data_IF_113071368183
#
_entry.id   IF_113071368183
#
_cell.length_a   1.000
_cell.length_b   1.000
_cell.length_c   1.000
_cell.angle_alpha   90.00
_cell.angle_beta   90.00
_cell.angle_gamma   90.00
#
_symmetry.space_group_name_H-M   'P 1'
#
loop_
_entity.id
_entity.type
_entity.pdbx_description
1 polymer ?
#
# COMPACT_ATOMS: atom_id res chain seq x y z
N UNK A 1 -76.65 37.21 -21.35
CA UNK A 1 -75.81 36.63 -21.42
C UNK A 1 -74.85 38.27 -21.03
N UNK A 2 -74.35 37.46 -19.65
CA UNK A 2 -73.79 38.27 -18.57
C UNK A 2 -72.29 38.21 -19.22
N UNK A 3 -72.28 39.77 -19.08
CA UNK A 3 -70.46 40.25 -19.17
C UNK A 3 -69.96 40.55 -18.34
N UNK A 4 -68.96 39.32 -17.79
CA UNK A 4 -68.68 39.47 -16.51
C UNK A 4 -67.09 40.14 -16.93
N UNK A 5 -67.33 41.95 -16.55
CA UNK A 5 -66.21 42.61 -16.19
C UNK A 5 -65.18 41.95 -15.70
N UNK A 6 -63.86 41.36 -16.16
CA UNK A 6 -62.67 41.12 -15.53
C UNK A 6 -62.45 42.66 -15.11
N UNK A 7 -62.30 42.81 -14.06
CA UNK A 7 -62.28 44.17 -13.33
C UNK A 7 -60.27 43.69 -12.78
N UNK A 8 -59.39 45.17 -13.54
CA UNK A 8 -57.97 45.24 -13.83
C UNK A 8 -57.44 44.54 -12.03
N UNK A 9 -56.50 43.62 -12.22
CA UNK A 9 -55.99 43.36 -11.15
C UNK A 9 -54.68 44.28 -10.87
N UNK A 10 -55.20 45.87 -9.84
CA UNK A 10 -54.34 46.41 -9.66
C UNK A 10 -52.71 45.81 -8.65
N UNK A 11 -51.97 45.64 -9.25
CA UNK A 11 -50.58 44.95 -8.28
C UNK A 11 -50.19 46.28 -7.97
N UNK A 12 -50.38 46.51 -6.73
CA UNK A 12 -49.59 47.23 -5.44
C UNK A 12 -48.22 46.60 -5.08
N UNK A 13 -47.35 46.99 -6.16
CA UNK A 13 -46.20 47.24 -6.39
C UNK A 13 -45.86 47.65 -4.74
N UNK A 14 -45.03 46.80 -3.85
CA UNK A 14 -44.40 47.06 -2.76
C UNK A 14 -43.17 47.33 -2.77
N UNK A 15 -42.59 48.27 -2.49
CA UNK A 15 -40.92 48.34 -2.82
C UNK A 15 -40.37 47.20 -1.82
N UNK A 16 -40.56 46.38 -0.89
CA UNK A 16 -40.13 46.13 0.28
C UNK A 16 -40.12 44.49 -0.60
N UNK A 17 -41.28 44.02 -1.72
CA UNK A 17 -41.47 42.68 -2.41
C UNK A 17 -40.17 43.03 -3.23
N UNK A 18 -40.09 44.21 -4.14
CA UNK A 18 -39.12 44.17 -4.71
C UNK A 18 -37.70 43.92 -4.32
N UNK A 19 -37.53 44.45 -3.21
CA UNK A 19 -35.98 44.34 -2.16
C UNK A 19 -35.72 43.08 -2.12
N UNK A 20 -36.86 42.33 -1.50
CA UNK A 20 -36.68 41.19 -1.12
C UNK A 20 -36.56 39.79 -1.72
N UNK A 21 -37.52 39.92 -3.34
CA UNK A 21 -37.13 39.31 -4.71
C UNK A 21 -36.20 39.62 -4.65
N UNK A 22 -35.10 40.45 -5.11
CA UNK A 22 -33.92 41.25 -5.92
C UNK A 22 -32.61 40.35 -4.86
N UNK A 23 -32.99 40.40 -3.14
CA UNK A 23 -32.02 39.23 -2.44
C UNK A 23 -32.14 38.38 -2.79
N UNK A 24 -33.23 37.30 -2.70
CA UNK A 24 -33.46 36.16 -3.01
C UNK A 24 -32.70 35.83 -4.50
N UNK A 25 -32.85 36.51 -5.40
CA UNK A 25 -32.46 35.80 -6.61
C UNK A 25 -30.92 36.05 -6.56
N UNK A 26 -30.90 37.31 -5.88
CA UNK A 26 -28.98 37.51 -5.88
C UNK A 26 -28.56 36.44 -4.90
N UNK A 27 -28.81 35.78 -3.93
CA UNK A 27 -28.41 35.02 -3.12
C UNK A 27 -28.42 33.63 -3.47
N UNK A 28 -29.45 33.36 -4.52
CA UNK A 28 -29.71 32.13 -5.64
C UNK A 28 -28.40 31.88 -6.51
N UNK A 29 -28.28 33.02 -7.04
CA UNK A 29 -27.01 33.21 -8.06
C UNK A 29 -25.59 33.02 -7.63
N UNK A 30 -25.04 33.86 -6.50
CA UNK A 30 -24.04 33.62 -5.74
C UNK A 30 -23.90 31.97 -5.13
N UNK A 31 -25.04 31.73 -4.57
CA UNK A 31 -24.90 29.95 -3.95
C UNK A 31 -24.30 29.07 -5.21
N UNK A 32 -25.09 29.35 -6.59
CA UNK A 32 -25.26 28.44 -7.74
C UNK A 32 -23.41 28.55 -8.43
N UNK A 33 -22.72 30.01 -8.83
CA UNK A 33 -21.62 30.39 -8.81
C UNK A 33 -20.38 29.36 -7.79
N UNK A 34 -20.84 29.82 -6.04
CA UNK A 34 -20.53 29.05 -5.35
C UNK A 34 -20.01 27.60 -5.51
N UNK A 35 -21.29 27.01 -5.87
CA UNK A 35 -21.11 25.53 -5.99
C UNK A 35 -20.71 25.08 -7.25
N UNK A 36 -21.07 26.03 -8.17
CA UNK A 36 -19.65 25.39 -9.74
C UNK A 36 -17.98 25.29 -9.29
N UNK A 37 -17.87 26.87 -8.21
CA UNK A 37 -16.52 26.84 -8.24
C UNK A 37 -16.07 26.09 -7.26
N UNK A 38 -16.65 25.51 -6.25
CA UNK A 38 -16.33 23.96 -5.37
C UNK A 38 -16.25 22.92 -6.32
N UNK A 39 -17.14 22.80 -7.05
CA UNK A 39 -17.46 21.82 -8.22
C UNK A 39 -15.67 21.78 -8.99
N UNK A 40 -15.76 22.42 -9.78
CA UNK A 40 -14.10 22.75 -10.46
C UNK A 40 -13.20 22.43 -9.26
N UNK A 41 -12.89 23.17 -8.39
CA UNK A 41 -11.69 23.13 -7.39
C UNK A 41 -11.50 21.40 -6.92
N UNK A 42 -12.68 21.18 -6.75
CA UNK A 42 -12.95 19.31 -6.76
C UNK A 42 -12.38 18.89 -7.77
N UNK A 43 -13.01 18.66 -8.86
CA UNK A 43 -12.39 18.29 -9.99
C UNK A 43 -10.89 18.56 -10.25
N UNK A 44 -10.06 19.39 -10.02
CA UNK A 44 -8.75 19.73 -9.98
C UNK A 44 -7.90 19.31 -8.72
N UNK A 45 -8.04 19.00 -7.80
CA UNK A 45 -8.06 18.38 -6.83
C UNK A 45 -8.09 16.83 -6.66
N UNK A 46 -8.72 16.45 -7.73
CA UNK A 46 -8.89 14.91 -8.48
C UNK A 46 -8.17 14.55 -9.04
N UNK A 47 -7.66 15.60 -10.19
CA UNK A 47 -6.49 15.71 -10.99
C UNK A 47 -5.61 15.49 -10.82
N UNK A 48 -4.82 16.52 -9.31
CA UNK A 48 -3.46 16.49 -8.96
C UNK A 48 -3.32 15.20 -8.49
N UNK A 49 -4.34 14.55 -7.55
CA UNK A 49 -4.17 13.78 -6.79
C UNK A 49 -3.65 12.38 -7.76
N UNK A 50 -4.38 12.36 -8.77
CA UNK A 50 -3.93 11.50 -9.96
C UNK A 50 -3.03 11.62 -10.37
N UNK A 51 -2.41 12.72 -11.09
CA UNK A 51 -0.96 13.34 -11.50
C UNK A 51 -0.01 12.95 -10.57
N UNK A 52 -0.59 13.18 -9.13
CA UNK A 52 0.73 12.82 -8.48
C UNK A 52 0.99 11.53 -7.88
N UNK A 53 -0.60 10.68 -7.84
CA UNK A 53 -0.41 9.50 -7.53
C UNK A 53 -0.85 9.34 -6.07
N UNK A 54 -1.44 10.65 -5.57
CA UNK A 54 -1.89 10.95 -3.96
C UNK A 54 -2.74 9.81 -3.34
N UNK A 55 -2.78 8.89 -2.11
CA UNK A 55 -4.57 8.71 -1.65
C UNK A 55 -5.39 9.45 -1.83
N UNK A 56 -6.62 9.15 -2.07
CA UNK A 56 -7.73 9.92 -1.56
C UNK A 56 -8.70 8.84 -0.57
N UNK A 57 -8.33 9.34 0.60
CA UNK A 57 -8.12 8.98 2.06
C UNK A 57 -9.99 9.69 1.91
N UNK A 58 -11.05 8.90 1.54
CA UNK A 58 -12.30 9.06 1.96
C UNK A 58 -12.43 9.17 3.59
N UNK A 59 -11.97 7.47 4.23
CA UNK A 59 -12.37 7.45 4.99
C UNK A 59 -11.17 7.87 5.90
N UNK A 60 -10.74 8.42 7.46
CA UNK A 60 -9.32 7.89 7.87
C UNK A 60 -9.27 6.88 9.16
N UNK A 61 -10.54 6.23 9.14
CA UNK A 61 -10.29 4.99 10.15
C UNK A 61 -9.49 3.97 9.61
N UNK A 62 -9.68 3.59 8.02
CA UNK A 62 -9.16 2.81 7.65
C UNK A 62 -7.90 2.53 6.78
N UNK A 63 -7.17 1.41 6.56
CA UNK A 63 -5.96 1.39 6.09
C UNK A 63 -6.14 1.79 4.40
N UNK A 64 -5.59 2.65 3.88
CA UNK A 64 -5.53 2.58 2.30
C UNK A 64 -4.38 2.40 1.33
N UNK A 65 -3.81 1.44 0.89
CA UNK A 65 -3.16 0.88 -0.40
C UNK A 65 -3.39 1.13 -1.86
N UNK A 66 -1.68 1.57 -1.92
CA UNK A 66 -2.07 2.35 -3.74
C UNK A 66 -0.51 1.67 -4.00
N UNK A 67 -0.72 0.80 -4.91
CA UNK A 67 0.37 0.50 -6.13
C UNK A 67 0.85 1.75 -6.74
N UNK A 68 2.75 2.01 -6.75
CA UNK A 68 2.92 2.94 -7.47
C UNK A 68 4.00 2.03 -8.79
N UNK A 69 3.67 2.91 -9.65
CA UNK A 69 4.40 2.39 -10.70
C UNK A 69 6.08 2.54 -10.53
N UNK A 70 6.85 1.74 -11.06
CA UNK A 70 8.15 1.81 -10.66
C UNK A 70 9.05 0.76 -12.35
N UNK A 71 10.19 1.31 -12.24
CA UNK A 71 11.07 1.06 -13.50
C UNK A 71 11.73 -0.16 -13.86
N UNK A 72 11.52 -1.00 -12.51
CA UNK A 72 12.61 -1.73 -12.13
C UNK A 72 12.01 -3.23 -11.77
N UNK A 73 12.27 -3.93 -12.81
CA UNK A 73 11.71 -5.85 -12.21
C UNK A 73 11.35 -5.98 -11.60
N UNK A 74 12.70 -5.69 -10.19
CA UNK A 74 12.81 -6.46 -8.97
C UNK A 74 12.79 -5.17 -8.06
N UNK A 75 11.90 -4.41 -7.95
CA UNK A 75 11.15 -3.50 -7.24
C UNK A 75 10.09 -2.93 -7.34
N UNK A 76 8.83 -3.12 -6.11
CA UNK A 76 7.88 -2.43 -6.04
C UNK A 76 7.62 -1.69 -4.69
N UNK A 77 6.57 -0.57 -4.97
CA UNK A 77 6.42 0.52 -4.26
C UNK A 77 4.62 0.61 -4.02
N UNK A 78 4.55 1.15 -2.67
CA UNK A 78 3.09 1.18 -2.51
C UNK A 78 3.41 2.46 -1.64
N UNK A 79 2.27 3.34 -1.75
CA UNK A 79 1.55 4.65 -1.14
C UNK A 79 0.89 3.52 -0.12
N UNK A 80 1.12 4.04 1.39
CA UNK A 80 -0.32 3.56 2.35
C UNK A 80 -0.19 4.47 3.21
N UNK A 81 -1.35 4.46 3.49
CA UNK A 81 -2.10 5.34 4.53
C UNK A 81 -2.45 4.19 5.71
N UNK A 82 -2.12 5.04 6.84
CA UNK A 82 -2.19 3.78 8.28
C UNK A 82 -3.21 4.94 9.48
N UNK A 83 -3.99 4.44 9.49
CA UNK A 83 -5.02 5.49 10.49
C UNK A 83 -4.63 5.60 12.16
N UNK A 84 -5.04 6.62 12.69
CA UNK A 84 -4.51 7.27 13.81
C UNK A 84 -4.73 5.74 15.26
N UNK A 85 -4.16 6.18 16.20
CA UNK A 85 -4.92 5.57 17.30
C UNK A 85 -4.00 3.85 17.46
N UNK A 86 -3.25 3.45 16.61
CA UNK A 86 -2.73 2.20 16.24
C UNK A 86 -0.81 2.23 16.10
N UNK A 87 -0.23 1.27 16.69
CA UNK A 87 0.80 1.28 15.85
C UNK A 87 0.92 -0.22 15.12
N UNK A 88 1.44 -0.28 13.92
CA UNK A 88 1.55 -0.82 12.70
C UNK A 88 3.01 -1.93 12.43
N UNK A 89 2.81 -2.80 12.10
CA UNK A 89 4.26 -3.70 11.90
C UNK A 89 3.91 -4.08 10.10
N UNK A 90 5.17 -3.37 9.60
CA UNK A 90 5.10 -3.88 8.19
C UNK A 90 6.01 -5.77 8.60
N UNK A 91 5.84 -6.23 7.68
CA UNK A 91 6.10 -7.57 8.20
C UNK A 91 6.41 -8.39 6.59
N UNK A 92 7.82 -8.98 6.90
CA UNK A 92 8.45 -9.43 5.16
C UNK A 92 8.95 -10.47 5.91
N UNK A 93 8.67 -12.30 4.67
CA UNK A 93 8.95 -13.65 5.01
C UNK A 93 9.28 -13.84 3.52
N UNK A 94 10.40 -14.23 3.25
CA UNK A 94 10.82 -14.78 2.25
C UNK A 94 10.76 -16.41 2.93
N UNK A 95 10.56 -17.48 2.33
CA UNK A 95 11.00 -18.66 2.97
C UNK A 95 11.44 -19.31 1.66
N UNK A 96 12.85 -20.29 1.97
CA UNK A 96 13.16 -20.96 0.50
C UNK A 96 11.78 -21.87 0.23
N UNK A 97 11.82 -22.30 -1.19
CA UNK A 97 10.86 -23.13 -1.45
C UNK A 97 11.35 -24.74 -1.18
N UNK A 98 10.71 -25.56 -0.36
CA UNK A 98 9.71 -25.40 -0.05
C UNK A 98 9.76 -25.04 1.49
N UNK A 99 8.72 -24.44 2.42
CA UNK A 99 8.76 -23.62 3.67
C UNK A 99 9.05 -24.81 4.55
N UNK A 100 9.87 -24.87 5.49
CA UNK A 100 10.06 -25.96 6.45
C UNK A 100 9.17 -25.58 7.53
N UNK A 101 8.12 -24.65 7.47
CA UNK A 101 6.87 -24.78 8.33
C UNK A 101 5.34 -23.84 7.47
N UNK A 102 4.52 -24.61 8.46
CA UNK A 102 3.35 -24.15 7.20
C UNK A 102 2.62 -22.85 7.29
N UNK A 103 3.46 -22.08 8.45
CA UNK A 103 3.29 -20.48 8.75
C UNK A 103 4.25 -19.40 8.32
N UNK A 104 5.18 -19.31 7.83
CA UNK A 104 6.30 -18.94 8.01
C UNK A 104 6.28 -17.55 8.78
N UNK A 105 7.61 -17.66 9.53
CA UNK A 105 7.40 -16.86 10.53
C UNK A 105 8.27 -15.44 10.28
N UNK A 106 7.71 -14.13 10.72
CA UNK A 106 8.38 -13.21 9.90
C UNK A 106 9.66 -13.23 10.35
N UNK A 107 10.85 -12.86 9.13
CA UNK A 107 11.76 -12.85 8.93
C UNK A 107 12.49 -11.45 9.67
N UNK A 108 11.86 -10.15 9.15
CA UNK A 108 12.23 -8.86 9.66
C UNK A 108 10.81 -8.13 9.83
N UNK A 109 10.77 -7.41 10.79
CA UNK A 109 9.51 -6.38 10.83
C UNK A 109 9.85 -4.82 11.11
N UNK A 110 9.50 -4.01 10.25
CA UNK A 110 9.48 -2.71 11.06
C UNK A 110 8.40 -1.84 11.65
N UNK A 111 8.24 -1.24 12.41
CA UNK A 111 7.46 -0.80 13.73
C UNK A 111 6.84 0.25 12.83
N UNK A 112 5.56 0.88 12.56
CA UNK A 112 5.11 2.25 12.39
C UNK A 112 4.05 2.72 12.46
N UNK A 113 4.30 4.38 12.89
CA UNK A 113 3.04 5.52 13.60
C UNK A 113 2.27 5.30 12.38
N UNK A 114 1.09 5.81 13.02
CA UNK A 114 0.03 6.46 12.40
C UNK A 114 0.70 7.61 10.95
N UNK A 115 0.39 7.27 10.01
CA UNK A 115 0.42 8.61 8.89
C UNK A 115 0.20 8.20 6.97
N UNK A 116 1.15 8.65 6.62
CA UNK A 116 1.01 8.17 5.04
C UNK A 116 2.39 7.74 4.78
N UNK A 117 2.75 6.95 3.99
CA UNK A 117 4.52 6.43 3.95
C UNK A 117 4.30 5.78 2.12
N UNK A 118 5.19 5.89 2.14
CA UNK A 118 6.14 5.21 0.54
C UNK A 118 7.07 3.59 0.91
N UNK A 119 6.18 2.73 1.00
CA UNK A 119 7.32 1.71 1.22
C UNK A 119 7.43 1.09 -0.27
N UNK A 120 8.85 0.55 -0.25
CA UNK A 120 9.65 0.10 -1.07
C UNK A 120 10.10 -1.11 -1.19
N UNK A 121 10.06 -2.07 -1.58
CA UNK A 121 11.06 -3.50 -1.32
C UNK A 121 11.15 -3.39 -2.95
N UNK A 122 12.59 -4.45 -2.85
CA UNK A 122 13.42 -4.28 -3.63
C UNK A 122 14.42 -5.49 -3.69
N UNK A 123 14.64 -6.46 -4.84
CA UNK A 123 15.85 -7.40 -4.95
C UNK A 123 16.85 -6.79 -5.94
N UNK A 124 18.06 -6.96 -5.05
CA UNK A 124 19.30 -6.73 -6.21
C UNK A 124 20.33 -7.71 -5.85
N UNK A 125 20.15 -8.63 -7.36
CA UNK A 125 21.08 -9.67 -7.71
C UNK A 125 22.79 -9.54 -6.91
N UNK A 126 23.52 -9.96 -6.37
CA UNK A 126 25.12 -9.39 -6.26
C UNK A 126 26.20 -11.01 -7.13
N UNK A 127 26.17 -10.50 -8.68
CA UNK A 127 27.00 -11.59 -9.11
C UNK A 127 28.29 -11.46 -8.55
N UNK A 128 29.24 -10.47 -7.98
CA UNK A 128 30.14 -9.81 -7.38
C UNK A 128 31.17 -10.68 -6.43
N UNK A 129 30.40 -11.09 -5.77
CA UNK A 129 30.43 -11.88 -4.55
C UNK A 129 31.13 -13.71 -4.79
N UNK A 130 32.01 -13.91 -4.04
CA UNK A 130 32.38 -15.78 -4.57
C UNK A 130 30.97 -17.02 -4.47
N UNK A 131 30.04 -16.33 -3.32
CA UNK A 131 28.82 -17.20 -3.19
C UNK A 131 27.90 -15.99 -3.75
N UNK A 132 27.09 -15.56 -4.89
CA UNK A 132 26.36 -15.18 -5.09
C UNK A 132 25.23 -14.96 -4.66
N UNK A 133 24.33 -13.69 -4.34
CA UNK A 133 23.54 -14.11 -3.39
C UNK A 133 22.42 -12.78 -3.64
N UNK A 134 20.85 -12.60 -3.28
CA UNK A 134 20.06 -11.72 -3.20
C UNK A 134 20.09 -10.50 -2.46
N UNK A 135 20.42 -9.38 -2.95
CA UNK A 135 20.39 -8.38 -1.68
C UNK A 135 19.66 -7.97 -1.48
N UNK A 136 17.97 -7.88 -0.35
CA UNK A 136 16.83 -7.07 -0.01
C UNK A 136 17.22 -5.99 0.78
N UNK A 137 16.10 -4.95 0.19
CA UNK A 137 15.83 -3.56 0.77
C UNK A 137 14.44 -3.40 0.74
N UNK A 138 13.83 -2.95 2.05
CA UNK A 138 12.37 -2.78 2.50
C UNK A 138 12.93 -1.27 3.02
N UNK A 139 12.31 -0.27 2.22
CA UNK A 139 12.73 0.99 3.19
C UNK A 139 10.85 0.92 3.00
N UNK A 140 10.95 2.19 4.23
CA UNK A 140 9.33 2.92 4.90
C UNK A 140 9.92 4.18 5.34
N UNK A 141 8.93 5.21 3.73
CA UNK A 141 9.69 6.86 3.60
C UNK A 141 8.44 7.92 4.35
N UNK A 142 8.78 8.37 4.61
CA UNK A 142 7.80 9.81 4.74
C UNK A 142 8.18 11.43 5.25
N UNK A 143 7.67 11.98 4.82
CA UNK A 143 7.89 13.80 5.14
C UNK A 143 9.16 13.65 6.23
N UNK A 144 8.90 12.95 7.49
CA UNK A 144 9.86 12.90 8.36
C UNK A 144 10.54 11.83 9.06
N UNK A 145 10.24 10.55 7.89
CA UNK A 145 10.92 9.48 8.99
C UNK A 145 10.95 9.00 7.70
N UNK A 146 12.69 8.07 7.77
CA UNK A 146 13.17 7.14 6.99
C UNK A 146 13.62 5.73 7.60
N UNK A 147 12.52 4.57 7.48
CA UNK A 147 13.28 3.40 8.21
C UNK A 147 13.59 2.50 6.75
N UNK A 148 14.99 1.93 7.72
CA UNK A 148 14.61 0.61 6.45
C UNK A 148 15.55 -0.50 6.85
N UNK A 149 15.20 -1.46 6.53
CA UNK A 149 15.79 -2.91 6.84
C UNK A 149 16.02 -3.87 5.41
N UNK A 150 17.09 -4.36 5.55
CA UNK A 150 17.85 -4.83 4.43
C UNK A 150 19.04 -5.92 5.10
N UNK A 151 19.15 -6.98 4.02
CA UNK A 151 19.96 -8.45 4.08
C UNK A 151 20.48 -9.00 2.97
N UNK A 152 20.61 -10.08 3.28
CA UNK A 152 21.36 -10.81 1.82
C UNK A 152 20.46 -11.75 2.23
N UNK A 153 20.53 -12.89 1.02
CA UNK A 153 19.59 -14.46 0.55
C UNK A 153 20.49 -14.85 0.11
N UNK A 154 20.86 -16.15 0.18
CA UNK A 154 22.08 -17.24 -1.05
C UNK A 154 20.89 -17.33 -2.12
N UNK A 155 21.39 -17.27 -3.54
CA UNK A 155 20.91 -17.52 -4.73
C UNK A 155 19.74 -18.56 -4.86
N UNK A 156 20.15 -19.46 -3.88
CA UNK A 156 19.69 -21.00 -4.21
C UNK A 156 18.31 -20.91 -3.12
N UNK A 157 18.25 -20.38 -2.11
CA UNK A 157 17.19 -19.69 -1.18
C UNK A 157 15.94 -19.64 -1.77
N UNK A 158 16.55 -18.52 -2.37
CA UNK A 158 15.59 -17.61 -3.26
C UNK A 158 15.16 -17.61 -5.23
N UNK A 159 15.40 -18.94 -5.74
CA UNK A 159 15.61 -19.22 -7.09
C UNK A 159 14.19 -18.54 -7.52
N UNK A 160 13.27 -18.13 -6.98
CA UNK A 160 12.11 -17.38 -7.87
C UNK A 160 12.35 -16.00 -8.16
N UNK A 161 13.25 -15.44 -7.79
CA UNK A 161 13.81 -14.29 -7.97
C UNK A 161 14.65 -14.34 -9.20
N UNK A 162 14.84 -15.58 -9.95
CA UNK A 162 15.33 -15.54 -11.18
C UNK A 162 14.37 -15.66 -12.67
N UNK A 163 12.96 -16.00 -12.06
CA UNK A 163 12.02 -16.32 -13.11
C UNK A 163 11.74 -14.48 -13.71
N UNK A 164 12.65 -14.04 -14.58
CA UNK A 164 13.01 -12.21 -14.94
C UNK A 164 11.82 -12.07 -14.85
N UNK A 165 11.02 -11.30 -13.65
CA UNK A 165 10.15 -10.26 -13.45
C UNK A 165 8.24 -10.55 -14.39
N UNK A 166 8.27 -11.81 -14.52
CA UNK A 166 7.07 -12.41 -15.25
C UNK A 166 5.77 -12.45 -13.92
N UNK A 167 4.54 -12.21 -13.89
CA UNK A 167 3.99 -12.53 -12.59
C UNK A 167 3.67 -13.56 -12.56
N UNK A 168 3.92 -14.45 -13.72
CA UNK A 168 3.63 -15.81 -13.79
C UNK A 168 4.73 -16.14 -14.36
N UNK A 169 5.64 -17.35 -14.43
CA UNK A 169 6.48 -17.82 -14.83
C UNK A 169 6.25 -19.44 -14.56
N UNK A 170 6.82 -20.08 -15.43
CA UNK A 170 7.38 -21.99 -15.15
C UNK A 170 8.61 -21.60 -14.14
N UNK A 171 8.75 -22.02 -13.28
CA UNK A 171 9.99 -22.28 -12.64
C UNK A 171 10.14 -23.84 -12.38
N UNK A 172 11.03 -24.28 -12.27
CA UNK A 172 11.46 -25.50 -11.76
C UNK A 172 11.86 -25.79 -10.49
N UNK A 173 11.06 -26.74 -9.43
CA UNK A 173 11.36 -26.61 -8.25
C UNK A 173 12.74 -27.56 -8.25
N UNK A 174 13.93 -27.73 -7.17
CA UNK A 174 14.72 -28.36 -7.06
C UNK A 174 14.00 -29.45 -6.52
N UNK A 175 14.17 -30.96 -7.61
CA UNK A 175 13.79 -32.33 -6.75
C UNK A 175 14.38 -32.63 -5.70
N UNK A 176 13.18 -33.30 -4.47
CA UNK A 176 13.72 -33.91 -2.97
C UNK A 176 14.54 -34.46 -2.84
N UNK A 177 15.32 -34.85 -3.74
CA UNK A 177 16.37 -36.06 -3.92
C UNK A 177 17.32 -36.53 -4.91
N UNK A 178 18.50 -36.69 -4.89
CA UNK A 178 19.55 -36.59 -6.01
C UNK A 178 18.63 -37.08 -7.02
N UNK A 179 17.57 -38.21 -7.32
CA UNK A 179 17.33 -39.22 -8.19
C UNK A 179 15.86 -38.54 -8.85
N UNK A 180 15.20 -37.46 -8.10
CA UNK A 180 13.57 -37.05 -8.91
C UNK A 180 14.05 -35.64 -9.54
N UNK A 181 13.43 -35.62 -10.98
CA UNK A 181 13.63 -34.57 -11.67
C UNK A 181 13.05 -33.26 -10.68
N UNK A 182 13.52 -32.15 -11.22
CA UNK A 182 12.62 -31.00 -10.84
C UNK A 182 11.37 -30.68 -10.68
N UNK A 183 10.76 -30.58 -10.08
CA UNK A 183 8.78 -29.93 -10.30
C UNK A 183 8.80 -28.91 -10.98
N UNK A 184 8.29 -28.28 -11.82
CA UNK A 184 7.56 -27.74 -12.82
C UNK A 184 6.73 -27.11 -11.85
N UNK A 185 6.51 -25.61 -11.67
CA UNK A 185 5.10 -24.99 -10.52
C UNK A 185 5.08 -23.61 -11.74
N UNK A 186 4.13 -23.35 -11.27
CA UNK A 186 3.66 -21.97 -12.02
C UNK A 186 4.06 -20.87 -10.69
N UNK A 187 4.73 -19.88 -10.82
CA UNK A 187 4.30 -18.82 -10.29
C UNK A 187 3.17 -17.88 -9.93
N UNK A 188 2.25 -17.29 -8.91
CA UNK A 188 1.76 -16.66 -9.52
C UNK A 188 1.49 -15.79 -8.19
N UNK A 189 1.73 -14.13 -8.77
CA UNK A 189 1.69 -13.20 -7.94
C UNK A 189 -0.18 -12.80 -7.94
N UNK A 190 -0.72 -12.87 -6.68
CA UNK A 190 -2.05 -12.32 -6.25
C UNK A 190 -2.43 -11.19 -7.47
N UNK A 191 -3.31 -11.85 -8.31
CA UNK A 191 -3.83 -11.24 -9.75
C UNK A 191 -4.83 -10.15 -9.44
N UNK A 192 -5.07 -10.19 -8.54
CA UNK A 192 -5.78 -8.87 -7.83
C UNK A 192 -4.64 -7.21 -7.30
N UNK A 193 -3.68 -7.85 -7.11
CA UNK A 193 -2.07 -7.04 -6.60
C UNK A 193 -1.71 -6.59 -7.70
N UNK A 194 -1.30 -7.93 -8.59
CA UNK A 194 -0.65 -7.64 -10.23
C UNK A 194 -1.50 -7.15 -11.33
N UNK A 195 -2.34 -7.01 -11.65
CA UNK A 195 -3.14 -6.33 -11.97
C UNK A 195 -3.62 -4.56 -11.93
N UNK A 196 -3.68 -4.47 -10.05
CA UNK A 196 -3.40 -3.06 -10.06
C UNK A 196 -2.03 -2.65 -10.49
N UNK A 197 -0.95 -3.13 -10.04
CA UNK A 197 0.49 -2.72 -10.60
C UNK A 197 0.31 -2.36 -12.04
N UNK A 198 0.16 -3.27 -12.91
CA UNK A 198 0.43 -3.00 -14.37
C UNK A 198 -0.08 -2.16 -14.87
N UNK A 199 -2.23 -2.64 -14.71
CA UNK A 199 -3.07 -1.48 -15.84
C UNK A 199 -3.52 -0.17 -16.06
N UNK A 200 -2.76 -0.10 -14.56
CA UNK A 200 -2.77 1.39 -14.31
C UNK A 200 -4.43 1.98 -13.69
N UNK A 201 -5.33 0.81 -13.64
CA UNK A 201 -6.20 1.30 -13.08
C UNK A 201 -6.15 1.29 -11.21
N UNK A 202 -5.30 2.29 -11.27
CA UNK A 202 -5.03 2.43 -9.90
C UNK A 202 -5.54 3.15 -9.06
N UNK A 203 -7.14 2.20 -8.64
CA UNK A 203 -8.41 2.25 -7.41
C UNK A 203 -7.42 1.74 -5.56
N UNK A 204 -7.68 3.04 -4.97
CA UNK A 204 -7.47 2.74 -3.91
C UNK A 204 -8.06 1.68 -3.33
N UNK A 205 -7.62 0.22 -2.64
CA UNK A 205 -7.86 -0.63 -2.06
C UNK A 205 -8.10 0.15 -0.50
N UNK A 206 -8.83 -0.04 -0.20
CA UNK A 206 -9.51 -0.22 1.66
C UNK A 206 -9.29 -1.08 2.06
N UNK A 207 -8.34 -1.30 3.68
CA UNK A 207 -8.69 -2.33 4.66
C UNK A 207 -8.88 -1.88 5.99
N UNK A 208 -9.64 -2.70 6.36
CA UNK A 208 -9.89 -2.93 7.92
C UNK A 208 -8.78 -2.43 8.43
N UNK A 209 -8.91 -1.70 9.97
CA UNK A 209 -7.70 -1.58 10.62
C UNK A 209 -7.22 -2.87 11.38
N UNK A 210 -7.90 -3.83 11.74
CA UNK A 210 -7.84 -5.05 12.50
C UNK A 210 -7.13 -6.11 11.48
N UNK A 211 -7.33 -5.79 9.76
CA UNK A 211 -7.18 -6.71 8.76
C UNK A 211 -5.73 -7.02 8.63
N UNK A 212 -5.37 -7.86 8.31
CA UNK A 212 -4.01 -7.92 7.60
C UNK A 212 -3.69 -7.70 6.06
N UNK A 213 -3.08 -6.57 5.74
CA UNK A 213 -2.93 -5.59 4.62
C UNK A 213 -1.82 -6.56 3.90
N UNK A 214 -2.32 -7.14 2.67
CA UNK A 214 -0.99 -7.92 1.59
C UNK A 214 -0.56 -6.64 0.79
N UNK A 215 0.50 -6.08 0.75
CA UNK A 215 1.33 -5.75 0.02
C UNK A 215 1.63 -6.25 -1.20
N UNK A 216 2.20 -7.42 -1.03
CA UNK A 216 3.04 -8.48 -2.14
C UNK A 216 2.97 -10.21 -1.86
N UNK A 217 2.23 -10.50 -2.15
CA UNK A 217 2.43 -12.38 -1.77
C UNK A 217 2.32 -12.89 -3.60
N UNK A 218 3.32 -13.68 -3.22
CA UNK A 218 3.73 -14.66 -4.19
C UNK A 218 3.29 -16.08 -3.80
N UNK A 219 2.63 -16.32 -4.58
CA UNK A 219 2.15 -18.11 -3.90
C UNK A 219 3.02 -19.05 -5.42
N UNK A 220 3.34 -19.87 -5.10
CA UNK A 220 3.54 -21.24 -6.57
C UNK A 220 1.91 -21.63 -6.68
N UNK A 221 1.70 -21.25 -7.86
CA UNK A 221 0.36 -22.02 -8.27
C UNK A 221 0.76 -23.27 -8.64
N UNK A 222 0.16 -25.04 -8.38
CA UNK A 222 0.50 -26.21 -8.59
C UNK A 222 1.22 -26.55 -9.67
N UNK A 223 2.18 -27.54 -9.47
CA UNK A 223 3.11 -28.04 -10.05
C UNK A 223 1.64 -29.38 -10.92
N UNK A 224 1.99 -28.77 -12.26
CA UNK A 224 1.01 -29.86 -12.89
C UNK A 224 0.66 -31.49 -12.62
N UNK A 225 -0.02 -31.75 -11.82
CA UNK A 225 -0.45 -33.14 -11.29
C UNK A 225 -0.43 -33.76 -12.53
N UNK A 226 0.59 -34.79 -12.79
CA UNK A 226 0.18 -35.87 -13.41
C UNK A 226 -0.93 -36.23 -13.60
N UNK A 227 -2.18 -36.48 -14.45
CA UNK A 227 -3.94 -36.15 -14.69
C UNK A 227 -4.09 -36.83 -13.64
N UNK A 228 -4.01 -37.92 -12.80
CA UNK A 228 -4.84 -38.90 -12.26
C UNK A 228 -4.43 -39.24 -10.56
N UNK A 229 -3.46 -37.99 -9.98
CA UNK A 229 -3.55 -37.70 -8.75
C UNK A 229 -3.90 -36.85 -7.86
N UNK A 230 -5.89 -36.89 -7.30
CA UNK A 230 -5.76 -35.92 -6.37
C UNK A 230 -4.79 -35.71 -4.84
N UNK A 231 -4.75 -33.80 -5.19
CA UNK A 231 -3.77 -33.67 -3.90
C UNK A 231 -4.41 -33.86 -2.73
N UNK A 232 -4.11 -34.99 -2.15
CA UNK A 232 -5.11 -35.07 -0.68
C UNK A 232 -4.47 -34.17 0.42
N UNK A 233 -3.86 -33.17 0.34
CA UNK A 233 -3.74 -32.66 1.05
C UNK A 233 -2.05 -30.84 1.25
N UNK A 234 -3.02 -29.75 0.15
CA UNK A 234 -2.14 -29.08 -0.41
C UNK A 234 -2.39 -27.95 -0.25
N UNK A 235 -1.44 -26.78 0.39
CA UNK A 235 -1.86 -25.34 1.14
C UNK A 235 -0.77 -24.98 -0.15
N UNK A 236 -1.34 -23.51 -0.74
CA UNK A 236 -0.37 -22.96 -1.69
C UNK A 236 0.69 -22.84 -0.73
N UNK A 237 1.80 -22.64 -1.49
CA UNK A 237 2.64 -22.63 -1.10
C UNK A 237 3.87 -21.40 -1.32
N UNK A 238 3.10 -20.55 0.05
CA UNK A 238 3.61 -19.16 0.08
C UNK A 238 5.34 -18.72 0.03
N UNK A 239 5.85 -18.16 -0.77
CA UNK A 239 7.01 -18.12 -1.13
C UNK A 239 7.88 -16.79 -0.86
N UNK A 240 6.85 -15.83 -0.71
CA UNK A 240 7.49 -14.62 -0.32
C UNK A 240 5.95 -13.81 0.20
N UNK A 241 6.36 -12.91 1.22
CA UNK A 241 4.58 -12.39 1.53
C UNK A 241 5.21 -10.75 2.12
N UNK A 242 5.22 -10.14 1.88
CA UNK A 242 4.88 -8.61 2.06
C UNK A 242 3.41 -8.44 2.93
N UNK A 243 3.29 -8.00 4.23
CA UNK A 243 2.59 -7.27 4.67
C UNK A 243 2.28 -6.49 5.49
N UNK A 244 1.20 -5.70 6.36
CA UNK A 244 0.75 -4.82 7.43
C UNK A 244 -0.21 -5.62 7.69
N UNK A 245 0.41 -5.30 9.10
CA UNK A 245 -0.89 -5.56 10.49
C UNK A 245 -0.66 -4.45 11.32
N UNK A 246 -1.90 -4.52 12.33
CA UNK A 246 -2.15 -3.73 13.58
C UNK A 246 -0.72 -4.59 14.68
N UNK A 247 -0.38 -4.05 15.20
CA UNK A 247 0.41 -4.61 16.13
C UNK A 247 -0.54 -4.70 17.66
N UNK A 248 -0.52 -5.88 18.03
CA UNK A 248 -1.88 -6.25 18.93
C UNK A 248 -1.87 -5.26 20.20
N UNK A 249 -2.40 -4.69 20.74
CA UNK A 249 -2.56 -4.06 21.95
C UNK A 249 -2.26 -4.75 23.10
N UNK A 250 -0.91 -4.66 23.93
CA UNK A 250 -1.47 -5.59 25.15
C UNK A 250 -2.40 -5.25 25.99
N UNK A 251 -2.84 -6.41 26.23
CA UNK A 251 -4.14 -6.77 26.62
C UNK A 251 -4.17 -6.05 28.63
N UNK A 252 -3.44 -6.30 29.06
CA UNK A 252 -3.43 -4.48 30.09
C UNK A 252 -3.61 -3.47 30.27
N UNK A 253 -3.71 -2.68 28.68
CA UNK A 253 -3.37 -1.19 28.98
C UNK A 253 -4.81 -0.14 28.56
N UNK A 254 -5.76 -1.17 28.71
CA UNK A 254 -7.00 -0.62 28.67
C UNK A 254 -7.29 0.90 29.87
N UNK A 255 -6.72 0.93 30.81
CA UNK A 255 -6.92 1.67 31.67
C UNK A 255 -5.88 3.02 31.82
N UNK A 256 -4.67 2.79 30.68
CA UNK A 256 -4.07 3.63 31.10
C UNK A 256 -4.12 4.59 29.34
N UNK A 257 -5.12 5.69 30.43
CA UNK A 257 -5.38 7.34 29.05
C UNK A 257 -3.71 7.53 28.69
N UNK A 258 -3.40 7.55 27.10
CA UNK A 258 -2.63 7.93 26.92
C UNK A 258 -1.85 9.33 27.47
N UNK A 259 -0.99 8.91 27.74
CA UNK A 259 -0.19 9.97 28.41
C UNK A 259 -0.19 11.30 27.19
N UNK A 260 -0.85 12.34 27.06
CA UNK A 260 -0.51 13.54 26.18
C UNK A 260 1.03 13.33 25.97
N UNK A 261 1.40 12.88 24.72
CA UNK A 261 3.39 13.06 24.23
C UNK A 261 3.47 14.11 24.80
N UNK A 262 4.35 14.66 25.88
CA UNK A 262 5.87 15.42 26.41
C UNK A 262 5.85 15.64 25.12
N UNK A 263 5.73 16.22 24.19
CA UNK A 263 6.93 16.95 23.09
C UNK A 263 8.06 16.87 24.02
N UNK A 264 9.19 15.85 23.12
CA UNK A 264 10.51 15.76 23.95
C UNK A 264 11.27 17.06 22.88
N UNK A 265 11.06 18.00 23.60
CA UNK A 265 11.71 18.98 22.95
C UNK A 265 13.10 19.02 23.33
N UNK A 266 14.28 18.91 22.44
CA UNK A 266 15.25 18.85 22.57
C UNK A 266 16.16 17.75 23.44
N UNK A 267 16.66 17.19 22.66
CA UNK A 267 18.21 16.49 22.94
C UNK A 267 18.76 16.50 21.87
N UNK A 268 19.30 17.32 20.89
CA UNK A 268 20.66 17.34 20.95
C UNK A 268 21.71 16.95 19.87
N UNK A 269 22.27 17.80 19.48
CA UNK A 269 22.87 17.53 18.13
C UNK A 269 24.63 16.76 17.81
N UNK A 270 24.19 15.34 19.10
CA UNK A 270 25.48 14.75 19.03
C UNK A 270 25.48 13.29 18.87
N UNK A 271 24.78 12.92 18.08
CA UNK A 271 24.33 11.54 17.10
C UNK A 271 25.28 11.77 15.29
N UNK A 272 25.44 12.56 15.38
CA UNK A 272 25.98 12.59 13.85
C UNK A 272 27.43 11.95 13.57
N UNK A 273 28.16 11.64 14.21
CA UNK A 273 29.23 11.04 14.16
C UNK A 273 29.37 9.30 14.00
N UNK A 274 28.36 8.66 14.05
CA UNK A 274 28.53 6.98 14.62
C UNK A 274 28.17 5.82 13.27
N UNK A 275 28.02 6.99 12.31
CA UNK A 275 28.17 6.07 10.82
C UNK A 275 28.96 6.41 9.82
N UNK A 276 30.36 6.60 9.91
CA UNK A 276 31.27 6.46 9.14
C UNK A 276 31.43 5.04 8.60
N UNK A 277 30.95 4.68 7.60
CA UNK A 277 31.36 3.73 6.59
C UNK A 277 33.04 3.94 6.54
N UNK A 278 33.62 2.99 6.96
CA UNK A 278 35.12 2.73 6.73
C UNK A 278 35.41 2.09 5.27
N UNK A 279 35.55 3.23 4.09
CA UNK A 279 36.21 3.06 3.05
C UNK A 279 37.89 2.53 3.72
N UNK A 280 37.86 0.75 3.60
CA UNK A 280 39.02 0.90 3.25
C UNK A 280 39.69 0.84 1.88
N UNK A 281 39.96 1.65 1.16
CA UNK A 281 40.98 1.69 -0.02
C UNK A 281 42.17 1.73 0.70
N UNK A 282 43.01 0.40 0.38
CA UNK A 282 43.71 -0.04 0.30
C UNK A 282 44.89 -1.58 0.31
N UNK A 283 45.23 -1.93 -0.89
CA UNK A 283 46.30 -2.85 -1.73
C UNK A 283 45.32 -4.17 -2.68
#
# INVERSE_FOLDING_TARGET
MDHQEISPLRFRFSILTILLVTAIVGLSLAYFQSQWQLADRNAQLKQMRRDYQLLDVIDKSKIYVRPLKVPADNMWQWRVHLPEGSTYQIKNNYDSIPPKTPKPAARSSLTLSPGTYVITQMFVFDPTLALPQWRFLLAVDNPYVSLQAGGSVSREDVPWLEARGLPSGEYTLPGESNNQPGRKVGMVVDNNLYINLRTATISDIDYEPDEEVPLLLWKVDEPLSPADQEPVDYLPLEVFRLWIEREPQPDGSANLLPCPLIRQKVLGDDLQSMFCWHEELDQ
#
